data_IF_005325528242
#
_entry.id   IF_005325528242
#
_cell.length_a   1.000
_cell.length_b   1.000
_cell.length_c   1.000
_cell.angle_alpha   90.00
_cell.angle_beta   90.00
_cell.angle_gamma   90.00
#
_symmetry.space_group_name_H-M   'P 1'
#
loop_
_entity.id
_entity.type
_entity.pdbx_description
1 polymer ?
#
# COMPACT_ATOMS: atom_id res chain seq x y z
N UNK A 1 -3.78 -44.12 -13.97
CA UNK A 1 -4.79 -42.64 -14.23
C UNK A 1 -5.89 -42.94 -15.03
N UNK A 2 -6.79 -44.26 -14.50
CA UNK A 2 -7.74 -44.79 -15.54
C UNK A 2 -6.89 -46.20 -16.18
N UNK A 3 -6.91 -45.78 -17.31
CA UNK A 3 -6.26 -47.05 -18.37
C UNK A 3 -4.89 -45.99 -18.58
N UNK A 4 -4.27 -45.56 -17.95
CA UNK A 4 -2.84 -44.74 -18.66
C UNK A 4 -1.68 -45.06 -17.70
N UNK A 5 -0.84 -45.66 -17.92
CA UNK A 5 0.28 -45.87 -17.29
C UNK A 5 1.20 -45.01 -18.01
N UNK A 6 1.54 -44.03 -16.60
CA UNK A 6 2.32 -42.88 -16.56
C UNK A 6 4.18 -43.51 -16.57
N UNK A 7 5.27 -43.30 -17.45
CA UNK A 7 6.55 -43.70 -16.75
C UNK A 7 7.05 -43.19 -15.60
N UNK A 8 8.50 -43.78 -15.40
CA UNK A 8 8.46 -42.72 -13.81
C UNK A 8 9.39 -42.07 -14.37
N UNK A 9 9.51 -40.87 -13.59
CA UNK A 9 10.39 -39.74 -13.77
C UNK A 9 9.26 -38.69 -14.99
N UNK A 10 8.37 -38.96 -15.09
CA UNK A 10 7.27 -38.02 -15.82
C UNK A 10 6.47 -36.96 -14.81
N UNK A 11 6.69 -35.66 -15.55
CA UNK A 11 6.56 -34.29 -15.05
C UNK A 11 4.93 -34.53 -15.12
N UNK A 12 3.64 -34.22 -13.88
CA UNK A 12 2.24 -34.35 -14.34
C UNK A 12 1.83 -32.85 -13.35
N UNK A 13 1.06 -32.00 -14.34
CA UNK A 13 0.39 -30.82 -14.08
C UNK A 13 -0.94 -30.98 -13.79
N UNK A 14 -1.10 -30.46 -12.63
CA UNK A 14 -2.47 -30.25 -12.69
C UNK A 14 -3.31 -28.71 -13.13
N UNK A 15 -3.95 -28.74 -13.86
CA UNK A 15 -4.35 -27.39 -14.56
C UNK A 15 -5.49 -26.98 -13.42
N UNK A 16 -4.98 -26.46 -12.45
CA UNK A 16 -6.03 -25.67 -11.55
C UNK A 16 -6.89 -24.61 -12.17
N UNK A 17 -6.91 -24.08 -13.07
CA UNK A 17 -7.65 -22.92 -13.16
C UNK A 17 -8.20 -23.16 -14.58
N UNK A 18 -8.11 -24.82 -14.85
CA UNK A 18 -9.44 -25.36 -15.98
C UNK A 18 -10.39 -25.61 -15.32
N UNK A 19 -9.74 -26.50 -14.13
CA UNK A 19 -10.80 -27.20 -13.30
C UNK A 19 -11.96 -26.61 -12.03
N UNK A 20 -11.11 -25.37 -12.13
CA UNK A 20 -11.90 -24.27 -10.93
C UNK A 20 -12.99 -23.65 -12.48
N UNK A 21 -12.77 -23.55 -13.42
CA UNK A 21 -13.98 -23.09 -14.37
C UNK A 21 -14.73 -23.97 -15.56
N UNK A 22 -14.85 -25.11 -15.08
CA UNK A 22 -15.16 -26.17 -15.42
C UNK A 22 -16.38 -25.98 -15.83
N UNK A 23 -17.97 -25.44 -16.99
CA UNK A 23 -19.02 -25.59 -16.51
C UNK A 23 -19.87 -27.07 -16.40
N UNK A 24 -19.68 -28.41 -16.27
CA UNK A 24 -19.93 -29.52 -15.83
C UNK A 24 -19.68 -29.81 -14.30
N UNK A 25 -18.48 -29.07 -13.86
CA UNK A 25 -18.16 -29.37 -12.52
C UNK A 25 -19.41 -28.18 -11.73
N UNK A 26 -18.86 -26.73 -12.56
CA UNK A 26 -19.19 -25.66 -11.49
C UNK A 26 -20.54 -24.90 -11.98
N UNK A 27 -21.21 -25.65 -13.38
CA UNK A 27 -22.17 -25.22 -13.94
C UNK A 27 -22.17 -23.90 -14.43
N UNK A 28 -23.12 -23.03 -15.25
CA UNK A 28 -22.98 -22.57 -16.43
C UNK A 28 -22.98 -21.16 -15.96
N UNK A 29 -23.08 -20.82 -14.43
CA UNK A 29 -22.60 -19.58 -13.67
C UNK A 29 -21.16 -19.63 -13.30
N UNK A 30 -20.20 -20.68 -13.92
CA UNK A 30 -18.84 -20.70 -13.35
C UNK A 30 -18.17 -19.26 -13.37
N UNK A 31 -18.56 -18.84 -14.63
CA UNK A 31 -17.74 -17.41 -14.48
C UNK A 31 -18.47 -16.17 -13.82
N UNK A 32 -18.98 -16.29 -13.31
CA UNK A 32 -20.00 -15.45 -12.44
C UNK A 32 -19.04 -15.20 -11.17
N UNK A 33 -18.57 -13.93 -10.37
CA UNK A 33 -18.57 -14.29 -8.60
C UNK A 33 -19.54 -14.52 -7.98
N UNK A 34 -20.07 -15.16 -7.61
CA UNK A 34 -20.78 -16.00 -6.78
C UNK A 34 -20.35 -16.52 -5.10
N UNK A 35 -20.32 -15.92 -4.35
CA UNK A 35 -19.70 -16.96 -2.99
C UNK A 35 -20.72 -17.45 -2.55
N UNK A 36 -21.91 -16.94 -2.59
CA UNK A 36 -23.24 -17.72 -2.05
C UNK A 36 -23.41 -19.51 -2.42
N UNK A 37 -22.27 -19.67 -3.11
CA UNK A 37 -22.23 -21.07 -4.02
C UNK A 37 -21.77 -21.85 -3.04
N UNK A 38 -20.91 -21.31 -2.21
CA UNK A 38 -19.99 -22.11 -0.75
C UNK A 38 -21.05 -21.84 0.59
N UNK A 39 -22.55 -21.80 0.33
CA UNK A 39 -23.02 -21.77 1.97
C UNK A 39 -23.32 -22.97 2.46
N UNK A 40 -23.56 -23.35 1.47
CA UNK A 40 -23.90 -25.32 1.84
C UNK A 40 -22.57 -26.22 1.90
N UNK A 41 -21.51 -25.41 1.72
CA UNK A 41 -20.03 -25.86 1.50
C UNK A 41 -19.84 -26.15 0.29
N UNK A 42 -18.22 -27.32 -0.11
CA UNK A 42 -17.50 -27.29 -0.87
C UNK A 42 -18.65 -28.68 -1.81
N UNK A 43 -18.70 -29.40 -1.25
CA UNK A 43 -19.19 -30.54 -1.91
C UNK A 43 -20.75 -30.26 -2.70
N UNK A 44 -21.49 -29.44 -2.20
CA UNK A 44 -22.61 -28.98 -3.11
C UNK A 44 -22.39 -27.51 -4.17
N UNK A 45 -21.09 -27.26 -4.13
CA UNK A 45 -20.53 -25.95 -4.56
C UNK A 45 -19.94 -26.95 -6.62
N UNK A 46 -19.63 -28.08 -6.26
CA UNK A 46 -19.28 -28.86 -7.21
C UNK A 46 -19.74 -30.60 -7.26
N UNK A 47 -20.68 -30.63 -7.44
CA UNK A 47 -21.84 -31.31 -7.53
C UNK A 47 -20.97 -33.22 -7.11
N UNK A 48 -20.76 -32.83 -5.48
CA UNK A 48 -20.02 -33.60 -4.77
C UNK A 48 -18.69 -34.09 -5.38
N UNK A 49 -17.97 -33.75 -6.58
CA UNK A 49 -17.01 -33.29 -6.97
C UNK A 49 -15.88 -32.79 -6.02
N UNK A 50 -15.74 -33.03 -4.42
CA UNK A 50 -14.62 -32.42 -3.98
C UNK A 50 -13.64 -32.03 -4.26
N UNK A 51 -12.88 -32.58 -4.75
CA UNK A 51 -11.64 -32.84 -5.79
C UNK A 51 -11.17 -31.85 -6.79
N UNK A 52 -12.29 -31.34 -7.36
CA UNK A 52 -12.44 -30.45 -7.67
C UNK A 52 -11.86 -28.75 -7.46
N UNK A 53 -12.69 -28.03 -5.76
CA UNK A 53 -11.92 -27.19 -5.53
C UNK A 53 -10.75 -27.45 -4.68
N UNK A 54 -9.60 -27.49 -5.41
CA UNK A 54 -7.95 -27.27 -4.88
C UNK A 54 -7.20 -26.01 -4.84
N UNK A 55 -7.48 -25.07 -4.35
CA UNK A 55 -6.82 -23.60 -4.49
C UNK A 55 -5.78 -23.82 -3.77
N UNK A 56 -5.93 -24.61 -2.99
CA UNK A 56 -4.19 -25.26 -1.94
C UNK A 56 -3.23 -26.63 -2.78
N UNK A 57 -3.99 -26.69 -3.92
CA UNK A 57 -3.61 -28.49 -3.65
C UNK A 57 -4.42 -29.38 -2.94
N UNK A 58 -4.11 -30.39 -3.35
CA UNK A 58 -4.99 -31.46 -2.66
C UNK A 58 -4.09 -33.07 -2.52
N UNK A 59 -4.10 -33.77 -1.28
CA UNK A 59 -3.39 -34.77 -1.95
C UNK A 59 -1.85 -34.69 -0.39
N UNK A 60 -0.86 -35.30 -0.81
CA UNK A 60 0.32 -35.68 0.37
C UNK A 60 1.33 -34.18 -0.01
N UNK A 61 0.90 -33.42 -1.12
CA UNK A 61 1.42 -32.41 -2.01
C UNK A 61 0.78 -31.20 -1.33
N UNK A 62 0.10 -30.82 -0.19
CA UNK A 62 -1.33 -29.61 -0.12
C UNK A 62 -0.16 -28.75 0.33
N UNK A 63 -0.83 -27.73 0.18
CA UNK A 63 0.05 -26.74 0.52
C UNK A 63 0.23 -26.41 1.75
N UNK A 64 1.13 -26.67 2.94
CA UNK A 64 1.24 -26.41 4.50
C UNK A 64 0.65 -24.99 5.22
N UNK A 65 0.67 -23.98 4.26
CA UNK A 65 0.48 -23.04 5.05
C UNK A 65 -1.46 -22.95 4.32
N UNK A 66 -2.26 -23.59 4.17
CA UNK A 66 -3.20 -23.63 4.03
C UNK A 66 -4.31 -22.99 5.02
N UNK A 67 -4.05 -23.49 6.02
CA UNK A 67 -4.66 -23.45 7.43
C UNK A 67 -4.31 -21.61 8.09
N UNK A 68 -2.51 -21.55 7.55
CA UNK A 68 -2.36 -19.93 8.15
C UNK A 68 -2.68 -19.18 7.44
N UNK A 69 -2.70 -19.32 5.65
CA UNK A 69 -3.30 -18.21 4.68
C UNK A 69 -4.70 -17.94 4.78
N UNK A 70 -5.75 -19.20 5.22
CA UNK A 70 -7.48 -19.20 5.68
C UNK A 70 -7.53 -18.12 7.28
N UNK A 71 -6.74 -18.31 8.01
CA UNK A 71 -7.01 -17.78 9.28
C UNK A 71 -6.37 -16.28 9.48
N UNK A 72 -5.42 -15.78 8.57
CA UNK A 72 -4.69 -14.79 8.03
C UNK A 72 -5.79 -13.70 7.20
N UNK A 73 -6.15 -14.39 6.30
CA UNK A 73 -7.17 -13.39 5.26
C UNK A 73 -8.64 -13.40 6.30
N UNK A 74 -8.86 -14.04 6.96
CA UNK A 74 -10.05 -14.16 8.19
C UNK A 74 -9.85 -12.58 9.12
N UNK A 75 -8.63 -12.59 9.22
CA UNK A 75 -8.55 -11.66 9.85
C UNK A 75 -8.34 -10.51 10.20
N UNK A 76 -7.75 -10.32 8.74
CA UNK A 76 -7.48 -9.22 7.75
C UNK A 76 -8.61 -8.93 7.34
N UNK A 77 -9.41 -9.38 6.47
CA UNK A 77 -10.54 -9.16 6.36
C UNK A 77 -11.60 -8.72 7.33
N UNK A 78 -11.44 -9.02 8.38
CA UNK A 78 -12.78 -8.74 10.03
C UNK A 78 -12.25 -7.21 9.86
N UNK A 79 -10.60 -6.58 10.69
CA UNK A 79 -9.98 -5.92 10.48
C UNK A 79 -10.01 -4.70 9.46
N UNK A 80 -10.29 -4.65 8.32
CA UNK A 80 -10.40 -4.08 7.45
C UNK A 80 -11.87 -3.31 7.37
N UNK A 81 -12.61 -4.30 7.60
CA UNK A 81 -14.39 -4.29 7.59
C UNK A 81 -14.98 -3.78 8.41
N UNK A 82 -14.13 -4.06 9.84
CA UNK A 82 -14.87 -3.51 11.04
C UNK A 82 -14.40 -1.99 11.19
N UNK A 83 -13.10 -1.18 10.71
CA UNK A 83 -12.74 0.14 10.53
C UNK A 83 -12.95 0.69 9.43
N UNK A 84 -13.12 0.32 7.75
CA UNK A 84 -13.06 1.41 6.97
C UNK A 84 -14.53 0.87 6.24
N UNK A 85 -15.15 1.53 5.26
CA UNK A 85 -16.27 1.12 4.16
C UNK A 85 -15.34 1.39 2.83
N UNK A 86 -14.95 0.22 2.51
CA UNK A 86 -14.77 0.29 1.01
C UNK A 86 -15.61 1.00 -0.08
N UNK A 87 -15.18 1.71 -0.78
CA UNK A 87 -15.85 2.13 -1.99
C UNK A 87 -14.86 1.73 -3.24
N UNK A 88 -15.04 1.52 -4.74
CA UNK A 88 -14.58 1.65 -5.86
C UNK A 88 -14.51 2.86 -5.90
N UNK A 89 -13.30 3.66 -6.31
CA UNK A 89 -13.05 4.76 -6.99
C UNK A 89 -13.19 4.70 -8.54
N UNK A 90 -14.01 5.44 -9.49
CA UNK A 90 -13.92 5.12 -10.62
C UNK A 90 -12.85 5.61 -11.25
N UNK A 91 -12.20 5.33 -12.30
CA UNK A 91 -11.02 5.62 -12.71
C UNK A 91 -11.49 6.36 -13.94
N UNK A 92 -11.12 7.63 -13.92
CA UNK A 92 -12.03 9.07 -14.51
C UNK A 92 -11.18 8.39 -16.29
N UNK A 93 -12.50 8.45 -16.91
CA UNK A 93 -11.88 8.14 -18.54
C UNK A 93 -11.69 9.29 -19.11
N UNK A 94 -11.86 10.41 -18.45
CA UNK A 94 -11.45 11.71 -18.43
C UNK A 94 -9.63 11.81 -18.59
N UNK A 95 -9.42 12.02 -19.60
CA UNK A 95 -8.09 12.43 -19.82
C UNK A 95 -8.52 14.04 -20.28
N UNK A 96 -8.46 14.45 -18.80
CA UNK A 96 -7.92 15.88 -19.30
C UNK A 96 -6.99 16.26 -19.49
N UNK A 97 -7.14 16.95 -21.10
CA UNK A 97 -5.77 17.68 -20.98
C UNK A 97 -5.82 18.74 -20.59
N UNK A 98 -5.12 18.61 -19.58
CA UNK A 98 -4.10 19.62 -18.58
C UNK A 98 -4.02 21.25 -19.90
N UNK A 99 -5.02 21.64 -19.96
CA UNK A 99 -4.96 22.94 -21.36
C UNK A 99 -3.75 23.51 -20.52
N UNK A 100 -2.53 23.97 -21.69
CA UNK A 100 -1.69 24.33 -21.38
C UNK A 100 -1.62 26.44 -20.81
N UNK A 101 -3.14 26.93 -20.18
CA UNK A 101 -2.73 27.86 -19.45
C UNK A 101 -2.14 27.77 -18.47
N UNK A 102 -0.83 28.07 -18.24
CA UNK A 102 -0.07 28.39 -16.92
C UNK A 102 -1.51 29.31 -16.55
N UNK A 103 -2.04 29.05 -15.18
CA UNK A 103 -2.47 30.25 -14.27
C UNK A 103 -1.33 31.52 -13.75
N UNK A 104 -1.98 32.60 -14.32
CA UNK A 104 -0.42 33.60 -13.68
C UNK A 104 -0.04 33.28 -12.15
N UNK A 105 1.13 33.16 -11.95
CA UNK A 105 1.70 32.75 -10.61
C UNK A 105 2.21 30.92 -10.54
N UNK A 106 1.45 30.54 -11.80
CA UNK A 106 2.31 29.04 -11.84
C UNK A 106 3.75 28.89 -11.71
N UNK A 107 4.69 28.77 -10.79
CA UNK A 107 6.00 28.49 -10.70
C UNK A 107 6.23 26.59 -11.26
N UNK A 108 7.48 26.18 -11.83
CA UNK A 108 8.04 25.14 -12.00
C UNK A 108 7.74 24.25 -10.69
N UNK A 109 8.05 22.38 -10.84
CA UNK A 109 7.84 21.82 -10.10
C UNK A 109 8.76 22.33 -8.59
N UNK A 110 10.63 22.02 -9.35
CA UNK A 110 11.07 22.66 -8.58
C UNK A 110 11.63 23.88 -7.93
N UNK A 111 10.65 24.70 -8.05
CA UNK A 111 10.05 26.09 -7.41
C UNK A 111 9.38 26.21 -6.45
N UNK A 112 8.30 25.16 -5.94
CA UNK A 112 7.29 25.31 -5.17
C UNK A 112 7.64 26.18 -3.91
N UNK A 113 8.21 25.29 -3.20
CA UNK A 113 8.83 25.80 -1.99
C UNK A 113 9.68 27.11 -1.85
N UNK A 114 10.26 27.47 -2.59
CA UNK A 114 10.82 28.52 -2.81
C UNK A 114 10.11 29.86 -3.00
N UNK A 115 10.50 30.73 -2.07
CA UNK A 115 9.52 31.98 -1.91
C UNK A 115 10.12 33.02 -2.72
N UNK A 116 9.84 33.00 -3.88
CA UNK A 116 10.17 33.97 -4.78
C UNK A 116 9.94 35.32 -4.55
N UNK A 117 10.11 36.67 -4.50
CA UNK A 117 10.06 37.57 -3.70
C UNK A 117 9.79 38.45 -5.27
N UNK A 118 8.99 38.79 -6.38
CA UNK A 118 8.40 39.34 -7.77
C UNK A 118 8.61 41.04 -7.14
N UNK A 119 9.32 41.45 -6.92
CA UNK A 119 9.25 43.15 -6.90
C UNK A 119 10.16 43.94 -7.31
N UNK A 120 10.78 44.33 -8.84
CA UNK A 120 11.55 44.84 -8.80
C UNK A 120 12.13 46.84 -8.81
N UNK A 121 10.63 46.99 -8.43
CA UNK A 121 10.73 48.37 -7.69
C UNK A 121 10.61 48.91 -6.02
N UNK A 122 11.11 47.52 -5.30
CA UNK A 122 11.30 47.63 -3.97
C UNK A 122 13.22 47.45 -3.68
N UNK A 123 14.00 47.55 -4.68
CA UNK A 123 15.27 47.30 -4.59
C UNK A 123 15.98 48.62 -3.11
N UNK A 124 15.35 49.92 -3.71
CA UNK A 124 16.62 51.13 -3.28
C UNK A 124 16.01 51.11 -1.55
N UNK A 125 14.81 50.95 -1.16
CA UNK A 125 14.40 50.61 0.54
C UNK A 125 14.56 49.45 0.81
N UNK A 126 15.18 48.46 0.61
CA UNK A 126 15.23 47.19 0.52
C UNK A 126 16.67 46.45 1.35
N UNK A 127 17.82 47.73 0.51
CA UNK A 127 19.10 47.33 0.59
C UNK A 127 19.17 48.11 2.75
N UNK A 128 18.42 48.95 2.94
CA UNK A 128 18.20 49.51 3.98
C UNK A 128 17.77 48.75 4.99
N UNK A 129 16.60 48.27 4.67
CA UNK A 129 15.53 47.09 5.29
C UNK A 129 16.61 45.65 5.00
N UNK A 130 17.69 45.27 4.25
CA UNK A 130 18.41 44.35 4.11
C UNK A 130 19.53 44.60 5.39
N UNK A 131 19.87 45.57 5.30
CA UNK A 131 21.11 45.75 6.64
C UNK A 131 20.06 45.27 8.21
N UNK A 132 19.44 46.01 8.21
CA UNK A 132 18.68 45.69 9.48
C UNK A 132 18.33 44.05 9.86
N UNK A 133 17.51 43.59 8.50
CA UNK A 133 17.45 42.24 8.89
C UNK A 133 19.03 41.28 8.67
N UNK A 134 20.01 41.37 7.86
CA UNK A 134 20.76 40.83 8.80
C UNK A 134 21.52 40.24 9.80
N UNK A 135 21.12 41.93 10.61
CA UNK A 135 20.98 41.44 12.24
C UNK A 135 20.40 40.42 12.62
N UNK A 136 19.34 40.20 12.10
CA UNK A 136 17.96 39.21 12.97
C UNK A 136 18.12 37.90 11.70
N UNK A 137 18.90 37.79 10.69
CA UNK A 137 18.53 36.67 10.10
C UNK A 137 19.82 35.56 10.37
N UNK A 138 20.14 35.95 11.64
CA UNK A 138 20.85 34.87 12.29
C UNK A 138 21.01 35.12 13.82
N UNK A 139 19.26 35.61 14.39
CA UNK A 139 19.07 34.70 15.43
C UNK A 139 18.35 33.71 14.95
N UNK A 140 19.64 32.90 15.86
CA UNK A 140 19.14 31.44 16.53
C UNK A 140 17.61 31.35 16.71
N UNK A 141 16.47 30.96 17.23
CA UNK A 141 15.56 30.55 17.83
C UNK A 141 15.05 30.26 19.39
N UNK A 142 16.66 30.39 20.12
CA UNK A 142 17.03 30.80 21.48
C UNK A 142 17.55 32.16 21.80
N UNK A 143 17.08 32.55 22.12
CA UNK A 143 17.45 34.05 23.46
C UNK A 143 18.82 33.69 23.94
N UNK A 144 19.49 34.60 24.65
CA UNK A 144 20.54 34.62 24.96
C UNK A 144 20.38 33.75 26.13
N UNK A 145 21.23 32.70 25.95
CA UNK A 145 20.97 31.21 27.30
C UNK A 145 21.82 31.75 28.28
N UNK A 146 21.03 31.33 29.82
CA UNK A 146 21.74 31.26 30.92
C UNK A 146 23.36 30.71 30.93
N UNK A 147 24.19 31.14 31.60
CA UNK A 147 25.63 30.27 32.18
C UNK A 147 24.83 29.45 33.14
N UNK A 148 26.05 28.61 32.90
CA UNK A 148 25.90 27.18 33.61
C UNK A 148 27.40 27.22 34.63
N UNK A 149 26.80 27.13 35.99
CA UNK A 149 28.53 27.28 36.26
C UNK A 149 28.97 25.79 36.22
N UNK A 150 30.48 25.15 36.71
CA UNK A 150 30.89 24.03 36.46
C UNK A 150 30.85 22.88 37.28
N UNK A 151 30.45 23.64 38.46
CA UNK A 151 30.31 22.87 39.96
C UNK A 151 28.99 22.12 39.41
N UNK A 152 27.28 23.38 38.96
CA UNK A 152 26.33 22.36 38.28
C UNK A 152 26.69 21.77 36.86
N UNK A 153 27.46 21.05 36.23
CA UNK A 153 27.38 20.91 35.08
C UNK A 153 28.24 19.49 35.40
N UNK A 154 29.41 19.31 36.55
CA UNK A 154 30.09 18.25 36.72
C UNK A 154 29.98 17.95 38.19
N UNK A 155 29.18 16.75 38.25
CA UNK A 155 28.90 15.65 39.50
C UNK A 155 30.64 15.15 39.60
N UNK A 156 31.57 15.38 40.88
CA UNK A 156 32.77 15.60 41.12
C UNK A 156 32.12 13.43 41.53
N UNK A 157 32.84 12.42 40.87
CA UNK A 157 32.86 10.96 41.67
C UNK A 157 34.04 10.50 41.92
N UNK A 158 34.36 10.06 43.27
CA UNK A 158 36.37 9.78 43.37
C UNK A 158 35.74 8.07 43.31
N UNK A 159 36.68 7.66 42.45
CA UNK A 159 37.02 6.15 42.65
C UNK A 159 38.00 6.23 43.75
N UNK A 160 37.28 5.30 44.99
CA UNK A 160 38.31 4.61 45.89
C UNK A 160 36.90 3.45 46.20
#
# INVERSE_FOLDING_TARGET
MGNLIAPSKMDILIPTVALHHDPEIWGEDVHLFKPERFAERVAKATKNNIFAFCPFSLGPRNCVGMNFALTEIKIALLMILQRYRLAMHEESTSRRKVDDEVHEGAVPAYLLDHENTTRPKIMSNTIKQKRKEKAGKWEVPLPKVRPVAEDEMFKVIRSG
#
